data_IF_733536086166
#
_entry.id   IF_733536086166
#
_cell.length_a   1.000
_cell.length_b   1.000
_cell.length_c   1.000
_cell.angle_alpha   90.00
_cell.angle_beta   90.00
_cell.angle_gamma   90.00
#
_symmetry.space_group_name_H-M   'P 1'
#
loop_
_entity.id
_entity.type
_entity.pdbx_description
1 polymer ?
#
# COMPACT_ATOMS: atom_id res chain seq x y z
N UNK A 1 68.90 -9.82 8.13
CA UNK A 1 69.28 -10.66 7.21
C UNK A 1 68.16 -11.84 7.27
N UNK A 2 67.22 -12.01 6.43
CA UNK A 2 66.89 -13.11 5.67
C UNK A 2 66.13 -14.09 6.16
N UNK A 3 65.09 -14.71 5.92
CA UNK A 3 63.87 -14.89 4.98
C UNK A 3 62.35 -15.32 5.84
N UNK A 4 61.32 -15.00 5.09
CA UNK A 4 60.35 -15.03 4.30
C UNK A 4 60.05 -16.68 4.91
N UNK A 5 58.51 -17.50 4.92
CA UNK A 5 57.27 -17.07 4.28
C UNK A 5 56.44 -17.32 4.63
N UNK A 6 54.91 -16.73 4.39
CA UNK A 6 53.49 -17.52 3.87
C UNK A 6 52.80 -18.58 5.08
N UNK A 7 51.47 -17.81 5.23
CA UNK A 7 49.96 -18.19 5.12
C UNK A 7 49.82 -19.45 5.03
N UNK A 8 48.82 -19.97 5.51
CA UNK A 8 47.76 -20.87 5.60
C UNK A 8 46.43 -21.17 6.11
N UNK A 9 45.67 -20.82 5.86
CA UNK A 9 44.27 -21.22 6.19
C UNK A 9 43.94 -22.70 6.61
N UNK A 10 44.11 -23.34 7.68
CA UNK A 10 43.18 -24.58 7.75
C UNK A 10 41.36 -24.10 8.35
N UNK A 11 40.45 -24.62 7.38
CA UNK A 11 39.11 -25.18 7.29
C UNK A 11 38.53 -26.11 8.56
N UNK A 12 38.12 -25.46 9.42
CA UNK A 12 37.29 -26.36 10.48
C UNK A 12 35.98 -26.73 10.10
N UNK A 13 35.32 -27.91 9.58
CA UNK A 13 34.55 -28.29 8.60
C UNK A 13 33.35 -28.87 10.25
N UNK A 14 32.30 -28.18 10.61
CA UNK A 14 31.54 -29.03 11.70
C UNK A 14 30.28 -28.97 11.08
N UNK A 15 30.21 -30.56 10.90
CA UNK A 15 29.21 -31.47 10.12
C UNK A 15 27.94 -31.41 11.81
N UNK A 16 27.21 -31.22 11.58
CA UNK A 16 25.93 -30.77 12.92
C UNK A 16 24.96 -31.59 12.14
N UNK A 17 24.62 -33.36 12.21
CA UNK A 17 23.87 -33.99 11.83
C UNK A 17 22.89 -33.15 13.13
N UNK A 18 21.21 -33.00 12.14
CA UNK A 18 19.81 -32.74 12.59
C UNK A 18 19.85 -34.07 13.05
N UNK A 19 19.02 -34.23 14.65
CA UNK A 19 18.64 -35.29 14.70
C UNK A 19 16.87 -34.69 14.34
N UNK A 20 16.20 -35.32 13.72
CA UNK A 20 14.63 -34.99 13.97
C UNK A 20 14.28 -35.48 15.03
N UNK A 21 13.24 -34.53 15.60
CA UNK A 21 12.26 -35.81 16.66
C UNK A 21 11.34 -36.06 16.15
N UNK A 22 11.34 -37.41 16.23
CA UNK A 22 9.72 -37.97 15.49
C UNK A 22 8.46 -37.18 16.47
N UNK A 23 7.21 -36.68 15.74
CA UNK A 23 6.17 -37.04 16.67
C UNK A 23 5.75 -35.46 16.57
N UNK A 24 5.45 -35.14 15.61
CA UNK A 24 3.89 -33.99 15.22
C UNK A 24 3.33 -34.24 13.68
N UNK A 25 2.57 -35.42 14.09
CA UNK A 25 1.42 -35.53 12.98
C UNK A 25 0.49 -34.12 13.34
N UNK A 26 0.81 -33.55 12.53
CA UNK A 26 -0.07 -32.23 12.60
C UNK A 26 -1.04 -32.75 11.42
N UNK A 27 -1.98 -33.22 11.80
CA UNK A 27 -3.85 -33.25 10.67
C UNK A 27 -3.67 -32.49 10.34
N UNK A 28 -3.55 -32.11 8.63
CA UNK A 28 -3.37 -31.42 7.64
C UNK A 28 -5.28 -30.46 7.82
N UNK A 29 -5.38 -29.44 8.02
CA UNK A 29 -6.68 -29.41 7.82
C UNK A 29 -7.17 -29.96 6.78
N UNK A 30 -8.50 -30.49 7.09
CA UNK A 30 -9.27 -31.44 5.67
C UNK A 30 -9.63 -30.29 4.48
N UNK A 31 -9.65 -28.93 4.46
CA UNK A 31 -9.79 -28.36 4.10
C UNK A 31 -8.87 -27.54 2.60
N UNK A 32 -7.63 -28.59 3.40
CA UNK A 32 -5.91 -28.54 2.52
C UNK A 32 -6.30 -29.68 1.44
N UNK A 33 -6.44 -30.87 1.69
CA UNK A 33 -6.65 -31.90 1.01
C UNK A 33 -7.42 -31.57 -0.38
N UNK A 34 -8.52 -30.77 0.12
CA UNK A 34 -10.01 -30.33 -1.25
C UNK A 34 -9.09 -29.30 -2.34
N UNK A 35 -8.41 -28.67 -1.69
CA UNK A 35 -7.92 -27.79 -2.84
C UNK A 35 -6.74 -27.74 -3.98
N UNK A 36 -6.96 -29.42 -3.68
CA UNK A 36 -5.39 -30.11 -4.65
C UNK A 36 -6.20 -30.40 -6.07
N UNK A 37 -7.44 -30.48 -5.86
CA UNK A 37 -9.26 -30.60 -6.79
C UNK A 37 -9.25 -29.74 -8.00
N UNK A 38 -8.83 -29.20 -8.68
CA UNK A 38 -8.77 -27.95 -9.28
C UNK A 38 -10.67 -27.62 -9.43
N UNK A 39 -11.60 -28.98 -8.88
CA UNK A 39 -13.02 -28.50 -9.23
C UNK A 39 -13.79 -27.80 -7.96
N UNK A 40 -12.58 -27.69 -7.14
CA UNK A 40 -13.35 -27.41 -5.83
C UNK A 40 -12.64 -26.05 -4.83
N UNK A 41 -12.26 -25.05 -5.90
CA UNK A 41 -11.54 -24.13 -4.86
C UNK A 41 -12.78 -22.79 -4.65
N UNK A 42 -12.18 -22.46 -3.29
CA UNK A 42 -13.71 -21.91 -2.91
C UNK A 42 -14.22 -20.85 -3.71
N UNK A 43 -13.17 -20.21 -4.43
CA UNK A 43 -13.77 -19.12 -5.39
C UNK A 43 -14.17 -19.04 -7.01
N UNK A 44 -14.64 -20.92 -6.73
CA UNK A 44 -14.84 -21.18 -8.49
C UNK A 44 -14.16 -22.11 -9.39
N UNK A 45 -14.62 -22.29 -10.68
CA UNK A 45 -13.46 -23.24 -11.25
C UNK A 45 -12.74 -22.27 -12.24
N UNK A 46 -11.40 -23.37 -11.92
CA UNK A 46 -10.83 -22.48 -13.29
C UNK A 46 -10.85 -22.83 -14.61
N UNK A 47 -10.77 -21.63 -15.31
CA UNK A 47 -10.89 -22.03 -16.98
C UNK A 47 -9.98 -22.88 -17.52
N UNK A 48 -10.91 -24.64 -18.00
CA UNK A 48 -10.03 -25.04 -18.32
C UNK A 48 -9.18 -24.82 -20.34
N UNK A 49 -10.07 -24.47 -20.40
CA UNK A 49 -9.91 -23.63 -21.97
C UNK A 49 -8.28 -22.17 -22.01
N UNK A 50 -8.06 -22.39 -20.39
CA UNK A 50 -6.41 -20.95 -20.60
C UNK A 50 -5.17 -21.44 -19.86
N UNK A 51 -4.49 -21.09 -20.15
CA UNK A 51 -2.73 -21.96 -19.94
C UNK A 51 -3.34 -22.29 -18.04
N UNK A 52 -2.71 -22.78 -17.32
CA UNK A 52 -3.63 -23.09 -16.12
C UNK A 52 -3.39 -21.93 -15.01
N UNK A 53 -1.93 -21.55 -15.52
CA UNK A 53 -1.58 -20.55 -14.59
C UNK A 53 -2.35 -19.25 -14.67
N UNK A 54 -2.63 -18.96 -16.34
CA UNK A 54 -3.29 -17.80 -16.01
C UNK A 54 -4.98 -17.78 -15.56
N UNK A 55 -5.54 -19.39 -16.05
CA UNK A 55 -6.81 -19.08 -14.92
C UNK A 55 -6.40 -19.29 -13.55
N UNK A 56 -5.80 -19.55 -12.74
CA UNK A 56 -5.28 -19.21 -11.66
C UNK A 56 -5.04 -18.15 -11.17
N UNK A 57 -4.18 -17.03 -12.19
CA UNK A 57 -4.14 -15.88 -11.87
C UNK A 57 -5.46 -14.92 -12.01
N UNK A 58 -6.51 -15.63 -13.04
CA UNK A 58 -7.41 -14.21 -13.25
C UNK A 58 -8.65 -14.83 -11.98
N UNK A 59 -8.82 -16.22 -11.62
CA UNK A 59 -9.25 -16.48 -9.75
C UNK A 59 -9.17 -15.72 -9.09
N UNK A 60 -7.44 -16.01 -8.80
CA UNK A 60 -7.30 -14.99 -7.71
C UNK A 60 -7.24 -13.43 -7.77
N UNK A 61 -7.05 -13.21 -8.87
CA UNK A 61 -7.74 -11.48 -8.83
C UNK A 61 -9.19 -11.35 -8.94
N UNK A 62 -10.30 -12.29 -9.02
CA UNK A 62 -11.22 -12.27 -9.67
C UNK A 62 -11.35 -11.88 -7.59
N UNK A 63 -11.31 -13.22 -6.85
CA UNK A 63 -11.16 -13.23 -5.31
C UNK A 63 -10.65 -11.97 -4.47
N UNK A 64 -9.54 -12.24 -4.66
CA UNK A 64 -9.08 -10.63 -3.88
C UNK A 64 -10.07 -9.08 -3.97
N UNK A 65 -10.40 -8.99 -5.70
CA UNK A 65 -11.17 -7.98 -5.47
C UNK A 65 -12.62 -8.38 -4.84
N UNK A 66 -13.25 -9.20 -4.64
CA UNK A 66 -14.25 -9.57 -3.74
C UNK A 66 -14.09 -9.64 -2.42
N UNK A 67 -13.08 -10.56 -1.72
CA UNK A 67 -12.66 -10.16 -0.52
C UNK A 67 -12.38 -8.71 -0.21
N UNK A 68 -11.66 -7.84 -0.97
CA UNK A 68 -11.58 -6.35 -0.30
C UNK A 68 -12.85 -5.53 -0.47
N UNK A 69 -13.96 -5.99 -1.27
CA UNK A 69 -15.14 -5.47 -1.44
C UNK A 69 -16.24 -5.86 -0.22
N UNK A 70 -15.78 -7.03 0.67
CA UNK A 70 -16.47 -7.40 1.20
C UNK A 70 -16.08 -6.74 2.43
N UNK A 71 -14.79 -7.07 2.73
CA UNK A 71 -14.03 -6.64 4.11
C UNK A 71 -13.58 -5.38 3.42
N UNK A 72 -14.51 -4.35 3.58
CA UNK A 72 -14.19 -2.73 3.63
C UNK A 72 -13.90 -1.57 4.09
N UNK A 73 -14.17 -2.30 5.74
CA UNK A 73 -14.21 -1.63 7.21
C UNK A 73 -12.23 -1.24 7.40
N UNK A 74 -12.09 -0.30 7.66
CA UNK A 74 -10.76 0.47 7.95
C UNK A 74 -10.37 -0.03 8.90
N UNK A 75 -8.88 -0.34 9.29
CA UNK A 75 -8.59 -0.97 10.35
C UNK A 75 -8.80 -2.07 10.87
N UNK A 76 -9.49 -2.80 9.63
CA UNK A 76 -10.26 -4.20 10.67
C UNK A 76 -9.32 -5.79 10.50
N UNK A 77 -9.16 -5.95 11.75
CA UNK A 77 -8.23 -7.10 12.29
C UNK A 77 -9.05 -8.42 11.55
N UNK A 78 -9.69 -8.43 11.74
CA UNK A 78 -10.87 -9.59 10.37
C UNK A 78 -10.39 -9.47 8.61
N UNK A 79 -10.90 -8.54 8.36
CA UNK A 79 -10.00 -8.13 7.17
C UNK A 79 -8.82 -8.03 7.01
N UNK A 80 -7.99 -7.94 7.72
CA UNK A 80 -6.53 -8.19 7.63
C UNK A 80 -6.14 -10.05 7.37
N UNK A 81 -6.58 -10.24 8.40
CA UNK A 81 -6.45 -11.72 8.72
C UNK A 81 -7.21 -12.51 7.86
N UNK A 82 -8.27 -12.00 6.81
CA UNK A 82 -8.60 -12.67 5.95
C UNK A 82 -7.99 -12.81 4.36
N UNK A 83 -7.28 -11.71 4.30
CA UNK A 83 -6.43 -11.07 3.45
C UNK A 83 -5.30 -12.00 3.46
N UNK A 84 -4.61 -12.10 4.63
CA UNK A 84 -3.72 -12.73 4.91
C UNK A 84 -3.51 -14.69 4.20
N UNK A 85 -4.70 -15.32 5.47
CA UNK A 85 -5.17 -16.69 4.99
C UNK A 85 -5.52 -16.71 3.88
N UNK A 86 -6.04 -16.12 3.08
CA UNK A 86 -6.15 -15.95 1.35
C UNK A 86 -5.02 -15.58 0.28
N UNK A 87 -3.94 -14.87 0.92
CA UNK A 87 -2.69 -14.71 -0.07
C UNK A 87 -1.60 -15.82 0.64
N UNK A 88 -1.42 -16.22 1.61
CA UNK A 88 -0.94 -17.66 2.44
C UNK A 88 -1.18 -19.38 1.20
N UNK A 89 -2.95 -19.20 1.11
CA UNK A 89 -3.76 -20.51 0.44
C UNK A 89 -2.99 -20.24 -0.99
N UNK A 90 -2.98 -19.05 -1.68
CA UNK A 90 -2.07 -18.91 -2.82
C UNK A 90 -0.93 -19.24 -3.00
N UNK A 91 0.05 -18.89 -1.73
CA UNK A 91 1.52 -19.13 -2.13
C UNK A 91 1.68 -20.63 -1.53
N UNK A 92 0.58 -21.51 -0.93
CA UNK A 92 0.94 -22.60 -0.92
C UNK A 92 0.43 -23.77 -2.16
N UNK A 93 -0.84 -22.92 -2.94
CA UNK A 93 -1.56 -23.51 -3.87
C UNK A 93 -0.09 -23.44 -5.26
N UNK A 94 0.59 -22.32 -5.05
CA UNK A 94 1.82 -22.17 -6.37
C UNK A 94 2.82 -22.73 -5.85
N UNK A 95 3.19 -23.33 -4.46
CA UNK A 95 4.12 -23.77 -3.78
C UNK A 95 4.57 -25.32 -4.69
N UNK A 96 3.02 -25.82 -4.95
CA UNK A 96 2.83 -27.19 -4.74
C UNK A 96 2.81 -27.90 -6.35
N UNK A 97 3.35 -26.69 -7.43
CA UNK A 97 3.12 -26.90 -8.80
C UNK A 97 4.65 -27.49 -9.21
N UNK A 98 4.49 -28.52 -10.01
CA UNK A 98 6.11 -28.53 -10.19
C UNK A 98 6.55 -27.92 -11.32
N UNK A 99 7.25 -27.16 -10.97
CA UNK A 99 7.97 -25.55 -12.02
C UNK A 99 8.45 -26.39 -12.93
N UNK A 100 9.41 -26.99 -12.69
CA UNK A 100 10.05 -27.93 -13.75
C UNK A 100 9.34 -28.43 -15.24
N UNK A 101 8.28 -28.95 -14.41
CA UNK A 101 7.18 -29.90 -15.58
C UNK A 101 6.13 -28.39 -16.34
N UNK A 102 6.34 -26.72 -16.06
CA UNK A 102 5.48 -25.98 -16.63
C UNK A 102 6.19 -25.58 -17.87
N UNK A 103 6.03 -24.58 -18.73
CA UNK A 103 6.11 -24.72 -20.07
C UNK A 103 6.70 -23.18 -19.74
N UNK A 104 7.77 -22.08 -20.58
CA UNK A 104 8.33 -21.65 -20.63
C UNK A 104 7.48 -19.69 -19.70
N UNK A 105 6.31 -19.64 -20.76
CA UNK A 105 5.72 -18.88 -20.26
C UNK A 105 4.53 -19.00 -19.07
N UNK A 106 4.46 -19.95 -19.04
CA UNK A 106 3.54 -20.62 -17.28
C UNK A 106 5.09 -20.78 -16.36
N UNK A 107 6.01 -20.99 -16.93
CA UNK A 107 7.25 -20.60 -15.49
C UNK A 107 8.36 -19.27 -14.97
N UNK A 108 7.41 -17.83 -16.04
CA UNK A 108 7.09 -17.04 -16.30
C UNK A 108 6.38 -16.29 -14.99
N UNK A 109 4.91 -16.35 -15.68
CA UNK A 109 3.77 -16.38 -14.50
C UNK A 109 3.93 -16.62 -13.32
N UNK A 110 4.66 -18.23 -12.86
CA UNK A 110 4.48 -18.77 -11.51
C UNK A 110 5.63 -17.86 -10.87
N UNK A 111 6.68 -17.29 -11.22
CA UNK A 111 8.04 -16.08 -10.58
C UNK A 111 7.06 -14.99 -10.65
N UNK A 112 6.44 -14.59 -11.47
CA UNK A 112 5.86 -12.99 -11.34
C UNK A 112 4.58 -13.34 -10.28
N UNK A 113 4.38 -14.11 -10.18
CA UNK A 113 2.58 -14.41 -9.55
C UNK A 113 3.55 -14.85 -8.10
N UNK A 114 4.50 -15.95 -7.75
CA UNK A 114 5.28 -16.24 -6.34
C UNK A 114 5.60 -15.02 -5.47
N UNK A 115 6.09 -13.39 -6.73
CA UNK A 115 7.09 -12.01 -6.15
C UNK A 115 5.94 -11.06 -6.06
N UNK A 116 4.25 -11.38 -6.46
CA UNK A 116 3.60 -10.57 -6.27
C UNK A 116 2.68 -10.96 -4.69
N UNK A 117 2.75 -12.10 -4.57
CA UNK A 117 2.26 -12.72 -2.92
C UNK A 117 2.97 -12.21 -2.09
N UNK A 118 4.32 -13.06 -2.04
CA UNK A 118 5.50 -12.23 -1.24
C UNK A 118 5.50 -10.72 -1.05
N UNK A 119 5.24 -9.74 -2.15
CA UNK A 119 5.10 -8.80 -2.10
C UNK A 119 4.26 -8.06 -0.83
N UNK A 120 2.98 -8.55 -1.19
CA UNK A 120 1.61 -8.36 -0.91
C UNK A 120 1.32 -8.60 0.73
N UNK A 121 1.88 -9.69 1.12
CA UNK A 121 2.25 -10.21 2.40
C UNK A 121 2.67 -9.14 3.40
N UNK A 122 4.39 -8.97 2.87
CA UNK A 122 5.15 -7.86 3.19
C UNK A 122 4.58 -6.46 3.32
N UNK A 123 3.54 -6.29 2.64
CA UNK A 123 2.71 -4.60 2.49
C UNK A 123 1.61 -4.68 3.05
N UNK A 124 1.24 -5.87 3.69
CA UNK A 124 0.15 -5.91 4.57
C UNK A 124 0.60 -5.70 6.01
N UNK A 125 1.61 -6.57 6.46
CA UNK A 125 2.65 -6.13 7.77
C UNK A 125 3.04 -4.60 7.47
N UNK A 126 3.73 -4.41 6.88
CA UNK A 126 3.71 -2.45 6.69
C UNK A 126 2.92 -1.43 6.77
N UNK A 127 1.62 -1.78 6.27
CA UNK A 127 0.19 -1.61 6.62
C UNK A 127 -0.40 -1.43 8.02
N UNK A 128 -0.19 -2.59 8.67
CA UNK A 128 -0.50 -2.78 10.39
C UNK A 128 0.49 -2.21 10.75
N UNK A 129 1.71 -2.08 10.83
CA UNK A 129 2.78 -0.93 11.64
C UNK A 129 2.15 0.70 11.27
N UNK A 130 2.01 0.64 10.08
CA UNK A 130 1.50 2.62 10.11
C UNK A 130 0.23 2.81 10.84
N UNK A 131 -0.61 1.54 10.42
CA UNK A 131 -1.95 1.61 11.96
C UNK A 131 -1.77 1.71 13.10
N UNK A 132 -0.66 1.11 13.76
CA UNK A 132 -0.43 1.07 14.89
C UNK A 132 0.23 2.33 15.49
N UNK A 133 0.83 3.05 14.67
CA UNK A 133 1.35 4.39 14.46
C UNK A 133 0.19 5.46 14.98
N UNK A 134 -0.56 5.39 14.43
CA UNK A 134 -1.55 6.21 14.89
C UNK A 134 -2.81 5.93 15.69
N UNK A 135 -3.12 4.65 16.12
CA UNK A 135 -3.78 4.58 17.22
C UNK A 135 -3.95 5.47 18.28
N UNK A 136 -2.97 6.29 18.69
CA UNK A 136 -3.05 7.21 19.45
C UNK A 136 -4.24 8.52 19.38
N UNK A 137 -3.83 8.25 17.71
CA UNK A 137 -4.88 9.75 16.89
C UNK A 137 -6.39 8.68 16.89
N UNK A 138 -6.79 7.64 16.73
CA UNK A 138 -7.65 7.20 16.28
C UNK A 138 -8.25 6.01 17.22
N UNK A 139 -8.41 6.04 18.85
CA UNK A 139 -8.83 5.05 19.72
C UNK A 139 -10.25 4.63 19.73
N UNK A 140 -11.25 5.16 18.58
CA UNK A 140 -12.39 5.40 18.60
C UNK A 140 -12.41 4.52 17.11
N UNK A 141 -12.01 4.22 16.54
CA UNK A 141 -11.67 3.41 14.94
C UNK A 141 -12.47 2.08 14.66
N UNK A 142 -12.12 1.17 16.10
CA UNK A 142 -12.59 0.82 16.47
C UNK A 142 -14.12 0.08 16.55
N UNK A 143 -14.89 1.21 17.21
CA UNK A 143 -16.02 1.11 17.03
C UNK A 143 -17.13 1.11 15.59
N UNK A 144 -16.45 2.00 14.67
CA UNK A 144 -16.59 2.25 12.91
C UNK A 144 -16.31 1.06 12.66
N UNK A 145 -15.23 0.58 12.60
CA UNK A 145 -15.26 -0.57 12.13
C UNK A 145 -16.32 -2.13 12.34
N UNK A 146 -16.51 -1.82 13.54
CA UNK A 146 -17.71 -2.65 14.05
C UNK A 146 -18.80 -2.76 13.27
N UNK A 147 -19.15 -1.52 13.54
CA UNK A 147 -20.42 -1.29 12.93
C UNK A 147 -20.67 -1.48 11.76
N UNK A 148 -19.74 -1.32 10.64
CA UNK A 148 -19.36 -1.75 9.21
C UNK A 148 -19.11 -2.95 8.92
N UNK A 149 -18.62 -4.17 10.02
CA UNK A 149 -18.80 -5.14 9.75
C UNK A 149 -20.26 -5.89 10.40
N UNK A 150 -20.79 -5.40 11.30
CA UNK A 150 -22.00 -5.74 11.51
C UNK A 150 -22.75 -5.89 10.11
N UNK A 151 -22.71 -4.48 9.92
CA UNK A 151 -23.47 -4.23 8.44
C UNK A 151 -23.29 -5.79 6.99
N UNK A 152 -22.27 -5.46 6.89
CA UNK A 152 -21.55 -6.64 5.87
C UNK A 152 -22.12 -8.25 6.52
N UNK A 153 -22.42 -8.50 7.92
CA UNK A 153 -22.75 -10.04 8.07
C UNK A 153 -24.45 -9.81 8.16
N UNK A 154 -25.36 -8.66 8.29
CA UNK A 154 -26.45 -8.57 8.09
C UNK A 154 -27.27 -8.78 9.29
N UNK A 155 -26.54 -8.59 10.47
CA UNK A 155 -26.81 -8.81 11.66
C UNK A 155 -28.22 -7.65 11.71
N UNK A 156 -29.77 -7.79 12.33
CA UNK A 156 -30.12 -7.15 13.04
C UNK A 156 -29.53 -6.09 13.63
N UNK A 157 -30.25 -5.01 13.07
CA UNK A 157 -30.36 -3.55 14.36
C UNK A 157 -31.17 -3.21 15.25
N UNK A 158 -30.80 -2.92 15.81
CA UNK A 158 -31.66 -1.84 17.35
C UNK A 158 -31.78 -0.37 17.07
N UNK A 159 -32.39 0.49 16.76
CA UNK A 159 -31.73 1.83 16.73
C UNK A 159 -31.78 2.53 18.09
N UNK A 160 -32.48 2.44 18.43
CA UNK A 160 -32.18 3.05 20.16
C UNK A 160 -30.70 2.40 21.11
N UNK A 161 -30.24 1.42 20.97
CA UNK A 161 -28.85 0.44 21.13
C UNK A 161 -27.98 1.29 20.34
N UNK A 162 -28.41 1.86 19.04
CA UNK A 162 -27.25 2.26 18.22
C UNK A 162 -26.91 3.68 18.32
N UNK A 163 -28.20 4.33 18.65
CA UNK A 163 -27.98 5.98 18.92
C UNK A 163 -27.30 6.15 20.09
N UNK A 164 -27.20 5.07 21.28
CA UNK A 164 -26.32 5.20 22.65
C UNK A 164 -24.89 5.20 21.94
N UNK A 165 -24.66 4.13 21.27
CA UNK A 165 -23.43 3.21 20.72
C UNK A 165 -22.41 4.56 20.03
N UNK A 166 -23.34 5.64 19.20
CA UNK A 166 -23.20 6.63 18.06
C UNK A 166 -23.15 7.75 18.95
N UNK A 167 -23.66 7.68 20.27
CA UNK A 167 -23.33 9.40 21.44
C UNK A 167 -22.10 8.65 21.49
N UNK A 168 -21.82 7.84 22.55
CA UNK A 168 -20.52 7.09 23.62
C UNK A 168 -19.24 7.38 22.09
N UNK A 169 -19.81 6.89 21.05
CA UNK A 169 -18.72 7.32 20.12
C UNK A 169 -18.11 8.87 19.62
N UNK A 170 -18.93 9.78 19.88
CA UNK A 170 -18.91 11.39 19.37
C UNK A 170 -18.21 11.65 21.19
N UNK A 171 -18.01 11.36 22.74
CA UNK A 171 -18.12 11.43 23.35
C UNK A 171 -16.35 10.83 22.95
N UNK A 172 -15.80 9.98 22.56
CA UNK A 172 -14.73 9.09 22.22
C UNK A 172 -13.68 9.97 21.59
N UNK A 173 -14.48 10.78 20.39
CA UNK A 173 -13.67 11.60 19.37
C UNK A 173 -13.50 12.55 20.22
N UNK A 174 -13.92 13.63 20.94
CA UNK A 174 -13.60 14.75 21.77
C UNK A 174 -13.15 14.37 22.78
N UNK A 175 -12.80 12.93 23.67
CA UNK A 175 -11.58 12.56 24.73
C UNK A 175 -10.27 12.54 23.91
N UNK A 176 -10.57 12.00 22.72
CA UNK A 176 -8.87 11.98 21.94
C UNK A 176 -8.20 12.83 21.37
N UNK A 177 -9.46 13.66 21.15
CA UNK A 177 -8.89 15.32 20.50
C UNK A 177 -8.14 15.87 22.03
N UNK A 178 -9.32 15.94 23.10
CA UNK A 178 -8.65 16.46 24.67
C UNK A 178 -7.29 15.97 24.98
N UNK A 179 -6.90 14.38 24.47
CA UNK A 179 -5.80 13.91 24.79
C UNK A 179 -4.71 14.62 24.15
N UNK A 180 -4.86 14.68 22.75
CA UNK A 180 -3.51 15.49 22.03
C UNK A 180 -3.43 16.97 22.34
N UNK A 181 -4.41 17.26 22.13
CA UNK A 181 -4.55 18.87 23.15
C UNK A 181 -3.69 19.19 24.28
N UNK A 182 -3.73 18.25 25.22
CA UNK A 182 -3.13 17.85 26.46
C UNK A 182 -1.54 18.11 26.00
N UNK A 183 -1.41 17.09 25.41
CA UNK A 183 0.47 16.51 25.05
C UNK A 183 0.69 17.46 24.20
N UNK A 184 0.39 18.35 23.33
CA UNK A 184 0.50 19.74 22.31
C UNK A 184 0.70 20.67 23.56
N UNK A 185 -0.11 20.88 24.52
CA UNK A 185 0.41 21.92 25.75
C UNK A 185 1.68 21.21 26.39
N UNK A 186 2.37 20.77 26.75
CA UNK A 186 3.16 19.41 27.66
C UNK A 186 4.38 19.30 27.07
N UNK A 187 4.04 19.81 25.42
CA UNK A 187 5.63 19.34 24.72
C UNK A 187 6.05 21.25 24.73
N UNK A 188 5.61 22.29 25.01
CA UNK A 188 5.90 23.81 25.15
C UNK A 188 5.47 23.99 23.21
N UNK A 189 5.63 25.56 23.74
CA UNK A 189 5.35 26.06 22.21
C UNK A 189 6.40 26.11 21.11
N UNK A 190 6.18 25.82 20.08
CA UNK A 190 7.11 25.19 18.73
C UNK A 190 7.77 23.82 19.44
N UNK A 191 7.50 22.93 20.01
CA UNK A 191 8.16 21.79 19.90
C UNK A 191 6.95 20.80 19.05
N UNK A 192 7.96 19.98 18.48
CA UNK A 192 7.04 19.30 16.89
C UNK A 192 6.87 17.87 18.26
N UNK A 193 5.91 17.63 19.07
CA UNK A 193 5.20 16.76 19.68
C UNK A 193 5.09 15.20 18.96
N UNK A 194 4.67 15.30 17.80
CA UNK A 194 4.02 14.76 16.88
C UNK A 194 5.01 14.51 15.38
N UNK A 195 5.29 13.35 15.32
CA UNK A 195 5.89 13.35 13.26
C UNK A 195 4.32 13.85 12.81
N UNK A 196 4.85 14.90 11.29
CA UNK A 196 3.89 15.38 10.65
C UNK A 196 3.54 14.31 10.25
N UNK A 197 4.34 13.32 9.19
CA UNK A 197 3.61 12.56 8.88
C UNK A 197 2.94 11.10 8.86
N UNK A 198 2.98 10.89 10.57
CA UNK A 198 2.02 10.51 11.25
C UNK A 198 0.65 10.77 11.56
N UNK A 199 1.12 12.60 12.01
CA UNK A 199 -0.23 13.42 11.98
C UNK A 199 -1.18 12.85 10.77
N UNK A 200 -0.60 13.05 9.26
CA UNK A 200 -1.15 13.64 8.19
C UNK A 200 -1.72 12.19 7.78
N UNK A 201 -0.96 10.98 8.32
CA UNK A 201 -1.76 9.79 8.34
C UNK A 201 -3.03 9.23 8.79
N UNK A 202 -3.08 9.42 10.09
CA UNK A 202 -3.91 9.88 11.26
C UNK A 202 -5.55 11.02 10.42
N UNK A 203 -4.93 12.07 10.31
CA UNK A 203 -6.15 13.09 9.58
C UNK A 203 -6.95 12.19 8.05
N UNK A 204 -5.71 11.44 7.16
CA UNK A 204 -6.71 11.00 6.36
C UNK A 204 -7.18 9.82 6.76
N UNK A 205 -7.09 8.75 7.24
CA UNK A 205 -7.75 7.80 8.39
C UNK A 205 -8.62 8.43 8.93
N UNK A 206 -8.77 9.62 9.78
CA UNK A 206 -10.65 10.14 10.59
C UNK A 206 -11.06 10.13 9.04
N UNK A 207 -10.72 10.61 8.01
CA UNK A 207 -11.81 11.15 6.66
C UNK A 207 -11.81 10.01 6.02
N UNK A 208 -11.35 8.81 6.38
CA UNK A 208 -11.69 7.53 5.66
C UNK A 208 -12.85 6.96 6.51
N UNK A 209 -12.67 6.75 7.96
CA UNK A 209 -13.76 6.34 9.57
C UNK A 209 -14.74 7.12 8.74
N UNK A 210 -14.77 8.74 8.59
CA UNK A 210 -15.89 9.38 8.11
C UNK A 210 -16.81 9.13 7.14
N UNK A 211 -15.88 8.95 5.82
CA UNK A 211 -16.57 8.08 4.91
C UNK A 211 -17.38 6.67 5.19
N UNK A 212 -16.47 6.03 6.25
CA UNK A 212 -17.51 4.55 5.69
C UNK A 212 -18.18 4.76 7.15
N UNK A 213 -18.32 5.42 8.17
CA UNK A 213 -19.62 6.00 9.17
C UNK A 213 -20.52 6.34 8.14
N UNK A 214 -20.50 7.30 7.16
CA UNK A 214 -21.66 8.09 6.43
C UNK A 214 -22.29 6.88 5.72
N UNK A 215 -21.59 5.78 4.75
CA UNK A 215 -22.08 5.04 4.07
C UNK A 215 -22.69 3.88 5.01
N UNK A 216 -22.07 3.77 6.09
CA UNK A 216 -23.24 2.67 6.53
C UNK A 216 -24.50 3.80 7.19
N UNK A 217 -24.62 4.81 8.18
CA UNK A 217 -25.66 5.13 8.05
C UNK A 217 -26.47 5.48 7.23
N UNK A 218 -26.21 5.78 5.91
CA UNK A 218 -26.97 6.13 4.64
C UNK A 218 -27.39 4.73 3.91
N UNK A 219 -27.04 3.79 4.67
CA UNK A 219 -27.45 2.23 4.26
C UNK A 219 -28.61 1.88 4.75
N UNK A 220 -29.19 2.34 6.02
CA UNK A 220 -30.25 2.10 7.09
C UNK A 220 -31.11 3.39 7.24
N UNK A 221 -30.75 4.99 7.19
CA UNK A 221 -31.45 5.62 7.15
C UNK A 221 -32.56 5.97 6.14
N UNK A 222 -33.60 6.15 5.99
CA UNK A 222 -34.90 6.45 5.47
C UNK A 222 -35.21 5.19 4.52
N UNK A 223 -34.55 3.71 5.16
CA UNK A 223 -35.28 2.38 4.65
C UNK A 223 -35.50 1.96 6.21
N UNK A 224 -35.34 1.94 7.26
CA UNK A 224 -35.93 2.03 8.75
C UNK A 224 -35.77 3.09 9.48
N UNK A 225 -37.22 3.30 9.40
CA UNK A 225 -38.06 4.50 10.26
C UNK A 225 -37.43 4.42 11.43
N UNK A 226 -37.07 3.86 12.26
CA UNK A 226 -37.29 3.70 13.66
C UNK A 226 -35.53 3.69 13.94
N UNK A 227 -34.74 3.21 12.84
CA UNK A 227 -33.04 3.50 12.96
C UNK A 227 -33.22 4.92 12.66
N UNK A 228 -33.77 5.20 11.85
CA UNK A 228 -33.79 7.38 11.67
C UNK A 228 -34.16 7.89 12.13
N UNK A 229 -35.51 7.84 13.22
CA UNK A 229 -35.63 8.15 14.17
C UNK A 229 -34.70 8.37 15.47
N UNK A 230 -34.26 7.26 15.69
CA UNK A 230 -33.25 7.24 16.90
C UNK A 230 -31.59 7.67 16.60
N UNK A 231 -31.14 7.31 15.23
CA UNK A 231 -29.80 7.84 15.02
C UNK A 231 -29.46 8.98 14.38
N UNK A 232 -30.56 9.83 13.58
CA UNK A 232 -30.29 10.78 13.12
C UNK A 232 -29.27 11.88 13.85
N UNK A 233 -30.16 12.55 14.76
CA UNK A 233 -29.09 13.15 16.04
C UNK A 233 -28.15 13.24 16.22
N UNK A 234 -27.55 11.86 16.62
CA UNK A 234 -26.91 11.36 17.13
C UNK A 234 -25.27 11.49 15.95
N UNK A 235 -25.83 10.81 15.12
CA UNK A 235 -25.10 10.51 13.65
C UNK A 235 -24.34 12.30 13.26
N UNK A 236 -25.51 13.13 13.10
CA UNK A 236 -25.29 14.69 12.93
C UNK A 236 -24.32 15.01 13.55
N UNK A 237 -24.57 15.14 14.40
CA UNK A 237 -23.46 15.80 16.16
C UNK A 237 -22.29 14.89 15.90
N UNK A 238 -22.11 13.83 15.81
CA UNK A 238 -20.79 12.97 15.85
C UNK A 238 -19.93 13.10 13.93
N UNK A 239 -21.15 13.15 13.12
CA UNK A 239 -20.34 14.14 12.10
C UNK A 239 -19.47 15.25 12.09
N UNK A 240 -20.12 16.07 12.45
CA UNK A 240 -19.55 17.73 12.71
C UNK A 240 -18.17 17.11 13.52
N UNK A 241 -18.03 16.62 14.53
CA UNK A 241 -17.42 16.18 15.38
C UNK A 241 -15.65 15.59 14.73
N UNK A 242 -16.12 14.78 14.15
CA UNK A 242 -15.30 13.80 13.38
C UNK A 242 -14.81 15.53 12.69
N UNK A 243 -15.09 15.66 11.69
CA UNK A 243 -15.37 16.91 10.49
C UNK A 243 -14.09 17.85 11.12
N UNK A 244 -14.94 18.45 12.62
CA UNK A 244 -13.43 18.93 13.39
C UNK A 244 -12.44 18.79 13.97
N UNK A 245 -12.38 16.93 14.35
CA UNK A 245 -11.68 16.66 15.06
C UNK A 245 -10.28 16.26 14.02
N UNK A 246 -10.82 16.52 12.59
CA UNK A 246 -9.69 16.11 11.16
C UNK A 246 -9.07 17.42 10.73
N UNK A 247 -9.99 18.58 10.78
CA UNK A 247 -9.54 19.70 10.83
C UNK A 247 -8.76 19.98 11.96
N UNK A 248 -8.76 20.11 13.49
CA UNK A 248 -8.20 20.29 14.21
C UNK A 248 -6.55 20.06 14.23
N UNK A 249 -6.26 18.38 13.79
CA UNK A 249 -5.13 17.37 13.33
C UNK A 249 -4.17 18.32 12.47
N UNK A 250 -4.91 18.66 11.19
CA UNK A 250 -4.08 19.49 10.22
C UNK A 250 -3.95 20.62 10.63
N UNK A 251 -4.61 21.39 11.89
CA UNK A 251 -4.48 22.89 11.75
C UNK A 251 -3.76 23.10 13.46
N UNK A 252 -3.86 22.23 13.83
CA UNK A 252 -3.25 22.75 15.09
C UNK A 252 -1.69 21.30 15.72
N UNK A 253 -1.84 20.22 14.73
CA UNK A 253 -0.74 19.04 14.93
C UNK A 253 0.04 19.47 13.43
N UNK A 254 -0.25 19.47 12.77
CA UNK A 254 0.69 19.64 11.61
C UNK A 254 0.85 21.21 11.59
N UNK A 255 0.27 22.18 11.88
CA UNK A 255 0.35 23.45 11.64
C UNK A 255 -0.17 23.85 10.06
N UNK A 256 -0.66 23.57 9.28
CA UNK A 256 -1.19 23.80 7.91
C UNK A 256 -2.37 24.46 8.44
N UNK A 257 -2.34 25.91 7.38
CA UNK A 257 -3.41 26.46 7.27
C UNK A 257 -3.96 26.40 6.61
N UNK A 258 -5.37 26.91 6.32
CA UNK A 258 -6.67 26.42 5.28
C UNK A 258 -6.60 27.71 4.12
N UNK A 259 -5.46 28.35 3.89
CA UNK A 259 -5.32 29.68 3.27
C UNK A 259 -4.28 29.44 2.52
N UNK A 260 -4.51 29.19 1.10
CA UNK A 260 -3.26 29.04 -0.04
C UNK A 260 -3.25 27.55 -0.36
N UNK A 261 -2.35 27.59 -1.04
CA UNK A 261 -1.47 25.78 -1.26
C UNK A 261 -1.03 25.10 -0.45
N UNK A 262 -1.70 23.81 0.16
CA UNK A 262 -1.39 23.46 0.92
C UNK A 262 -0.11 22.86 0.69
N UNK A 263 1.01 22.52 2.11
CA UNK A 263 2.29 22.31 1.67
C UNK A 263 2.20 20.13 1.57
N UNK A 264 3.04 19.71 0.32
CA UNK A 264 2.69 18.82 -0.06
C UNK A 264 3.86 17.70 1.10
N UNK A 265 3.20 17.23 2.25
CA UNK A 265 3.95 16.26 2.99
C UNK A 265 3.56 15.03 2.99
N UNK A 266 4.86 14.74 2.21
CA UNK A 266 5.10 13.58 2.02
C UNK A 266 5.15 12.07 3.49
N UNK A 267 4.65 11.21 3.04
CA UNK A 267 4.53 9.53 4.06
C UNK A 267 6.00 8.79 3.35
N UNK A 268 6.78 8.90 4.20
CA UNK A 268 7.92 8.62 3.70
C UNK A 268 8.06 6.83 4.30
N UNK A 269 8.41 5.79 3.04
CA UNK A 269 7.97 4.65 3.08
C UNK A 269 8.94 3.87 4.29
N UNK A 270 9.88 4.51 4.65
CA UNK A 270 10.97 3.88 5.00
C UNK A 270 11.69 3.09 4.14
N UNK A 271 12.89 2.62 4.50
CA UNK A 271 14.06 2.09 3.71
C UNK A 271 14.13 0.26 3.39
N UNK A 272 12.95 -0.32 4.40
CA UNK A 272 12.93 -1.55 4.59
C UNK A 272 12.02 -1.81 3.45
N UNK A 273 10.84 -0.77 3.52
CA UNK A 273 9.55 -1.46 2.51
C UNK A 273 9.94 -0.54 1.21
N UNK A 274 10.66 0.23 0.74
CA UNK A 274 11.22 0.46 -0.09
C UNK A 274 12.14 -0.46 -0.64
N UNK A 275 13.11 -1.60 -0.02
CA UNK A 275 13.73 -2.37 -0.30
C UNK A 275 12.74 -3.56 -0.76
N UNK A 276 11.39 -3.92 -0.41
CA UNK A 276 10.71 -4.70 -0.61
C UNK A 276 10.32 -4.17 -1.92
N UNK A 277 9.50 -2.92 -2.19
CA UNK A 277 9.22 -2.66 -3.57
C UNK A 277 10.13 -2.83 -4.50
N UNK A 278 11.83 -2.51 -3.91
CA UNK A 278 12.29 -2.72 -5.35
C UNK A 278 12.81 -4.29 -5.81
N UNK A 279 12.85 -5.11 -4.51
CA UNK A 279 12.64 -6.05 -4.82
C UNK A 279 11.38 -7.00 -5.61
N UNK A 280 10.20 -6.27 -5.24
CA UNK A 280 8.73 -6.68 -5.83
C UNK A 280 9.16 -6.25 -7.74
N UNK A 281 9.47 -5.24 -7.93
CA UNK A 281 9.97 -4.32 -9.55
C UNK A 281 11.24 -5.72 -9.81
N UNK A 282 11.85 -6.23 -8.98
CA UNK A 282 12.56 -6.90 -9.73
C UNK A 282 13.99 -6.33 -9.78
N UNK A 283 13.89 -4.70 -9.18
CA UNK A 283 15.29 -4.12 -9.55
C UNK A 283 16.81 -4.76 -8.73
N UNK A 284 17.95 -5.05 -8.63
CA UNK A 284 18.78 -5.73 -7.78
C UNK A 284 19.42 -4.79 -7.34
N UNK A 285 19.39 -3.49 -7.48
CA UNK A 285 20.38 -2.35 -6.85
C UNK A 285 19.39 -1.88 -5.36
N UNK A 286 20.57 -1.24 -4.62
CA UNK A 286 19.61 -0.80 -3.07
C UNK A 286 19.26 0.80 -3.65
N UNK A 287 18.49 1.29 -2.75
CA UNK A 287 17.99 2.61 -3.31
C UNK A 287 19.30 3.61 -2.76
N UNK A 288 20.32 3.41 -2.01
CA UNK A 288 21.38 4.21 -2.28
C UNK A 288 22.61 3.72 -3.30
N UNK A 289 22.32 2.53 -4.30
CA UNK A 289 23.11 2.72 -5.18
C UNK A 289 22.20 3.08 -6.78
N UNK A 290 21.18 3.44 -6.73
CA UNK A 290 20.45 3.82 -7.45
C UNK A 290 20.35 5.59 -7.45
N UNK A 291 20.67 5.61 -5.96
CA UNK A 291 20.83 7.12 -6.56
C UNK A 291 22.62 7.57 -6.50
N UNK A 292 23.40 6.46 -6.30
CA UNK A 292 24.91 6.61 -6.82
C UNK A 292 24.86 6.68 -8.21
N UNK A 293 24.44 5.71 -9.08
CA UNK A 293 24.19 5.35 -10.49
C UNK A 293 23.85 6.91 -11.46
N UNK A 294 22.14 7.15 -10.16
CA UNK A 294 21.79 8.32 -10.98
C UNK A 294 22.29 9.84 -10.81
N UNK A 295 23.39 9.82 -10.04
CA UNK A 295 24.29 10.97 -9.46
C UNK A 295 25.37 10.98 -10.85
N UNK A 296 25.93 9.78 -11.32
CA UNK A 296 26.79 9.48 -12.22
C UNK A 296 26.18 9.97 -13.62
N UNK A 297 24.90 9.10 -13.67
CA UNK A 297 24.04 9.34 -14.84
C UNK A 297 24.20 11.29 -15.47
N UNK A 298 23.54 11.88 -14.14
CA UNK A 298 23.25 13.38 -13.88
C UNK A 298 24.33 14.05 -14.28
N UNK A 299 25.36 13.77 -13.84
CA UNK A 299 26.66 14.35 -14.19
C UNK A 299 27.08 14.13 -15.75
N UNK A 300 26.93 12.93 -16.43
CA UNK A 300 27.32 12.22 -17.70
C UNK A 300 26.25 13.89 -18.57
N UNK A 301 25.21 13.44 -18.32
CA UNK A 301 23.91 14.30 -19.38
C UNK A 301 24.47 15.88 -18.89
N UNK A 302 24.73 16.16 -18.12
CA UNK A 302 25.41 17.36 -18.07
C UNK A 302 26.61 17.88 -18.69
N UNK A 303 27.61 17.04 -19.07
CA UNK A 303 28.73 17.62 -19.82
C UNK A 303 27.72 17.22 -21.35
N UNK A 304 27.27 16.10 -21.73
CA UNK A 304 26.40 16.31 -23.25
C UNK A 304 25.62 17.26 -23.42
N UNK A 305 25.13 18.00 -22.42
CA UNK A 305 24.41 18.69 -22.64
C UNK A 305 25.12 20.18 -23.15
N UNK A 306 26.18 20.63 -22.60
CA UNK A 306 27.42 21.43 -22.55
C UNK A 306 28.10 21.39 -23.89
N UNK A 307 28.10 20.08 -24.42
CA UNK A 307 28.97 19.75 -25.66
C UNK A 307 27.88 19.90 -26.81
N UNK A 308 26.66 19.78 -26.89
CA UNK A 308 25.64 19.87 -27.83
C UNK A 308 25.27 21.20 -27.54
N UNK A 309 25.24 21.99 -26.75
CA UNK A 309 25.42 23.53 -26.56
C UNK A 309 26.53 24.22 -27.44
N UNK A 310 27.97 23.81 -26.80
CA UNK A 310 28.79 24.52 -28.19
C UNK A 310 28.81 23.54 -29.30
N UNK A 311 28.36 22.91 -29.99
CA UNK A 311 28.11 22.09 -31.13
C UNK A 311 27.17 22.89 -31.50
N UNK A 312 25.86 23.53 -31.28
CA UNK A 312 24.80 24.51 -31.60
C UNK A 312 25.25 26.30 -31.64
N UNK A 313 26.60 26.73 -31.13
CA UNK A 313 27.03 27.81 -31.44
C UNK A 313 26.70 28.61 -29.86
N UNK A 314 26.17 27.98 -28.81
CA UNK A 314 26.31 28.41 -27.87
C UNK A 314 26.91 28.58 -26.50
N UNK A 315 27.90 27.83 -27.14
CA UNK A 315 29.52 28.03 -25.78
C UNK A 315 28.54 26.83 -24.54
N UNK A 316 29.21 26.96 -23.61
CA UNK A 316 28.69 26.32 -21.83
C UNK A 316 27.45 26.73 -21.67
N UNK A 317 26.94 27.73 -22.20
CA UNK A 317 25.36 28.21 -22.15
C UNK A 317 24.29 26.97 -22.15
N UNK A 318 24.00 25.71 -21.77
CA UNK A 318 23.60 24.85 -22.31
C UNK A 318 21.97 25.38 -21.96
N UNK A 319 21.55 25.90 -21.35
CA UNK A 319 20.17 26.30 -20.83
C UNK A 319 19.79 27.22 -21.84
N UNK A 320 20.70 28.08 -22.68
CA UNK A 320 19.80 28.53 -23.81
C UNK A 320 19.96 27.99 -25.21
N UNK A 321 21.08 26.77 -25.31
CA UNK A 321 20.33 26.51 -26.11
C UNK A 321 19.54 25.46 -26.00
N UNK A 322 19.50 25.18 -25.04
CA UNK A 322 17.99 24.27 -24.95
C UNK A 322 16.69 25.20 -25.02
N UNK A 323 16.56 26.08 -24.76
CA UNK A 323 15.71 27.52 -24.84
C UNK A 323 15.42 27.54 -26.91
N UNK A 324 16.59 27.96 -26.90
CA UNK A 324 16.81 27.72 -28.91
C UNK A 324 15.83 26.59 -29.41
N UNK A 325 16.37 25.29 -29.36
CA UNK A 325 16.07 24.12 -29.28
C UNK A 325 14.23 23.63 -28.92
N UNK A 326 13.75 24.43 -27.80
CA UNK A 326 12.28 24.77 -27.89
C UNK A 326 11.36 25.51 -28.96
N UNK A 327 12.28 26.66 -28.99
CA UNK A 327 11.69 27.38 -30.44
C UNK A 327 11.72 26.34 -32.27
N UNK A 328 12.62 25.69 -32.02
CA UNK A 328 12.50 24.69 -33.34
C UNK A 328 11.41 23.84 -33.50
N UNK A 329 10.06 24.04 -32.89
CA UNK A 329 9.04 23.27 -33.01
C UNK A 329 8.11 23.71 -34.49
N UNK A 330 7.91 22.95 -34.73
CA UNK A 330 6.76 22.82 -35.69
C UNK A 330 5.34 24.04 -35.82
N UNK A 331 4.91 24.26 -36.68
CA UNK A 331 3.59 25.21 -36.98
C UNK A 331 2.63 24.94 -36.42
N UNK A 332 1.58 25.45 -35.73
CA UNK A 332 0.20 24.47 -35.06
C UNK A 332 -0.82 24.15 -35.98
N UNK A 333 -1.08 22.64 -35.44
CA UNK A 333 -1.81 21.59 -36.86
C UNK A 333 -0.95 20.92 -37.44
N UNK A 334 0.39 21.62 -37.81
CA UNK A 334 1.49 20.44 -38.16
C UNK A 334 2.32 19.04 -37.61
N UNK A 335 1.74 18.79 -35.93
CA UNK A 335 2.40 17.79 -35.03
C UNK A 335 1.83 16.57 -35.84
N UNK A 336 0.80 16.11 -36.12
CA UNK A 336 0.35 15.34 -36.50
C UNK A 336 1.15 14.41 -38.03
N UNK A 337 1.77 15.21 -38.62
CA UNK A 337 2.16 15.08 -40.01
C UNK A 337 3.55 14.27 -39.14
N UNK A 338 4.18 15.54 -38.84
CA UNK A 338 5.51 15.22 -38.04
C UNK A 338 5.90 13.71 -37.45
N UNK A 339 5.06 13.90 -36.85
CA UNK A 339 4.62 12.69 -35.76
C UNK A 339 5.05 11.04 -36.51
N UNK A 340 4.40 11.72 -37.97
CA UNK A 340 4.04 10.49 -39.02
C UNK A 340 5.12 9.74 -39.67
N UNK A 341 6.05 11.32 -40.08
CA UNK A 341 7.27 11.25 -40.84
C UNK A 341 8.90 10.25 -39.24
N UNK A 342 8.20 10.94 -38.76
CA UNK A 342 9.14 10.22 -37.46
C UNK A 342 9.07 8.67 -37.33
N UNK A 343 7.59 8.39 -37.09
CA UNK A 343 7.37 6.86 -36.97
C UNK A 343 7.59 6.30 -38.61
N UNK A 344 7.60 6.85 -39.88
CA UNK A 344 8.14 6.24 -40.46
C UNK A 344 10.00 5.85 -40.74
N UNK A 345 10.55 7.16 -40.65
CA UNK A 345 12.03 7.49 -40.27
C UNK A 345 12.47 6.29 -38.94
N UNK A 346 12.02 6.19 -37.80
CA UNK A 346 12.21 5.15 -36.98
C UNK A 346 11.81 3.47 -37.44
N UNK A 347 11.29 3.51 -38.64
CA UNK A 347 10.83 2.11 -39.25
C UNK A 347 11.69 1.73 -40.14
N UNK A 348 12.51 3.26 -40.60
CA UNK A 348 13.37 2.71 -42.09
C UNK A 348 15.11 2.66 -41.24
N UNK A 349 15.71 2.98 -40.24
CA UNK A 349 16.21 3.14 -39.15
C UNK A 349 17.08 1.92 -38.73
#
# INVERSE_FOLDING_TARGET
MISSTLSHMVLILVLGVTTVPDGLTGERSPSIELAADESQHPGGVIDSTLPKLRGMIELYSADRRNIGRFYDAPMSKMASEKTREYLQHWQEVLDAIDFDALERDQQVDHLLFQNDLRYRLRSLDHQQLKEQQIDPFVPFAEVITRLQEKRRQVEPVDGKKLANIITDLDRAVKEARTTIEKQLKEGGEGEQVFEISVANRASRMVDRLQRTLSGWYRFYAGYDPLFTWWVEKPYKDLEKTLKSYSKFIRNKVMAIDDEGDPPIIGDPVGREELMSMLEHEMIAYSPEQLIEIARQEFDWCRKEMVRAAQDLGYGDDWRKALEHVKELHVEPGKQPDLIRELAHEAVEF
#
